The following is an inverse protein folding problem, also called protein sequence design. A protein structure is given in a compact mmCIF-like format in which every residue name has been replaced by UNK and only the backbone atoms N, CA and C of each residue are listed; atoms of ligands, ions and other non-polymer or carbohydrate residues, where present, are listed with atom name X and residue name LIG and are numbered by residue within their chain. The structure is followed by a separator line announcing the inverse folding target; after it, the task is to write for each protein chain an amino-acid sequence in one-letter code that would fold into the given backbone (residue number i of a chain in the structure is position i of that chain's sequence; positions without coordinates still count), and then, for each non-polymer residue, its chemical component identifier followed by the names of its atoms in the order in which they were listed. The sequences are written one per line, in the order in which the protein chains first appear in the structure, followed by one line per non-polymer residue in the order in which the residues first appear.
data_IF_984170466612
#
_entry.id   IF_984170466612
#
_cell.length_a   1.000
_cell.length_b   1.000
_cell.length_c   1.000
_cell.angle_alpha   90.00
_cell.angle_beta   90.00
_cell.angle_gamma   90.00
#
_symmetry.space_group_name_H-M   'P 1'
#
loop_
_entity.id
_entity.type
_entity.pdbx_description
1 polymer ?
#
# COMPACT_ATOMS: atom_id res chain seq x y z
N UNK A 1 -5.63 12.93 -5.06
CA UNK A 1 -3.84 13.65 -4.60
C UNK A 1 -4.08 13.74 -3.24
N UNK A 2 -5.14 14.26 -2.49
CA UNK A 2 -5.70 14.54 -0.99
C UNK A 2 -5.90 13.52 -0.10
N UNK A 3 -6.60 12.19 -0.83
CA UNK A 3 -6.75 10.73 0.45
C UNK A 3 -5.22 10.30 0.49
N UNK A 4 -4.32 10.50 -0.52
CA UNK A 4 -2.83 9.57 -0.41
C UNK A 4 -2.45 10.61 0.49
N UNK A 5 -2.13 12.18 0.66
CA UNK A 5 -1.22 13.07 1.77
C UNK A 5 -2.40 13.04 2.90
N UNK A 6 -3.48 12.36 3.26
CA UNK A 6 -4.50 12.51 4.51
C UNK A 6 -3.61 11.01 5.01
N UNK A 7 -3.58 9.83 4.15
CA UNK A 7 -2.40 8.38 4.60
C UNK A 7 -1.04 8.91 5.05
N UNK A 8 -0.79 9.42 4.38
CA UNK A 8 0.74 9.60 4.66
C UNK A 8 0.23 10.52 6.10
N UNK A 9 0.01 11.76 6.28
CA UNK A 9 -0.70 12.76 7.11
C UNK A 9 -0.34 12.12 8.33
N UNK A 10 -1.45 11.30 8.58
CA UNK A 10 -2.32 10.53 9.39
C UNK A 10 -1.51 9.34 10.16
N UNK A 11 -0.43 8.68 9.09
CA UNK A 11 0.61 7.66 9.79
C UNK A 11 2.14 8.40 10.54
N UNK A 12 2.31 9.59 9.44
CA UNK A 12 3.42 10.10 9.90
C UNK A 12 3.25 10.87 11.66
N UNK A 13 1.72 11.70 11.62
CA UNK A 13 1.79 12.10 13.39
C UNK A 13 1.34 11.16 14.41
N UNK A 14 1.61 9.81 14.02
CA UNK A 14 1.58 8.69 15.24
C UNK A 14 3.33 8.38 15.83
N UNK A 15 4.25 9.15 14.68
CA UNK A 15 6.08 8.72 14.67
C UNK A 15 7.00 9.59 14.99
N UNK A 16 6.24 11.04 15.16
CA UNK A 16 7.13 12.23 15.66
C UNK A 16 7.73 11.81 17.44
N UNK A 17 7.47 11.07 17.86
CA UNK A 17 7.75 10.97 19.14
C UNK A 17 8.84 9.70 19.54
N UNK A 18 10.28 9.88 19.04
CA UNK A 18 11.57 9.39 19.41
C UNK A 18 12.52 8.42 18.62
N UNK A 19 13.36 8.48 18.57
CA UNK A 19 14.53 7.60 18.25
C UNK A 19 15.05 7.33 16.57
N UNK A 20 16.37 7.97 16.58
CA UNK A 20 17.48 7.48 15.69
C UNK A 20 16.84 6.71 14.30
N UNK A 21 18.66 7.19 13.68
CA UNK A 21 18.68 6.81 12.06
C UNK A 21 18.96 5.55 11.58
N UNK A 22 18.18 4.10 12.76
CA UNK A 22 17.77 3.10 11.98
C UNK A 22 16.55 2.48 11.80
N UNK A 23 15.79 3.54 11.98
CA UNK A 23 14.06 3.60 11.26
C UNK A 23 13.91 3.90 9.79
N UNK A 24 14.40 4.27 9.10
CA UNK A 24 14.40 4.74 7.71
C UNK A 24 13.64 3.48 6.77
N UNK A 25 14.52 2.46 6.68
CA UNK A 25 14.32 1.13 6.23
C UNK A 25 12.82 0.50 6.76
N UNK A 26 12.30 0.61 7.70
CA UNK A 26 11.29 0.01 8.08
C UNK A 26 10.03 1.20 7.56
N UNK A 27 10.14 2.36 7.12
CA UNK A 27 9.27 3.44 6.70
C UNK A 27 8.87 2.65 5.37
N UNK A 28 10.27 2.94 4.39
CA UNK A 28 9.71 2.31 2.84
C UNK A 28 8.83 1.32 2.83
N UNK A 29 9.00 0.26 3.60
CA UNK A 29 7.91 -0.80 3.38
C UNK A 29 6.64 -0.14 3.43
N UNK A 30 6.32 0.19 4.47
CA UNK A 30 5.22 0.87 5.45
C UNK A 30 4.16 1.78 4.68
N UNK A 31 4.83 2.68 3.67
CA UNK A 31 4.36 3.68 2.81
C UNK A 31 4.12 2.73 1.18
N UNK A 32 4.48 1.55 0.63
CA UNK A 32 4.60 1.13 -0.66
C UNK A 32 2.85 0.27 -0.51
N UNK A 33 2.59 0.19 -2.08
CA UNK A 33 1.55 -0.38 -2.10
C UNK A 33 0.84 -0.09 -3.19
N UNK A 34 -0.59 -0.41 -3.70
CA UNK A 34 -1.28 -0.08 -4.37
C UNK A 34 -2.54 0.16 -3.96
N UNK A 35 -3.27 1.68 -3.84
CA UNK A 35 -4.17 2.56 -3.86
C UNK A 35 -5.30 1.81 -5.10
N UNK A 36 -6.27 1.30 -4.49
CA UNK A 36 -7.32 1.46 -5.90
C UNK A 36 -8.51 2.06 -5.35
N UNK A 37 -8.92 2.11 -6.30
CA UNK A 37 -9.75 3.45 -6.64
C UNK A 37 -11.23 2.58 -7.63
N UNK A 38 -12.38 3.07 -7.13
CA UNK A 38 -13.68 2.43 -7.92
C UNK A 38 -14.57 4.17 -8.04
N UNK A 39 -14.70 4.49 -9.33
CA UNK A 39 -15.38 5.47 -9.95
C UNK A 39 -14.82 6.67 -9.39
N UNK A 40 -13.73 7.07 -8.75
CA UNK A 40 -12.91 7.91 -8.65
C UNK A 40 -13.00 8.25 -6.95
N UNK A 41 -13.19 7.36 -5.79
CA UNK A 41 -13.25 6.98 -4.73
C UNK A 41 -11.93 5.97 -3.91
N UNK A 42 -11.55 6.27 -3.09
CA UNK A 42 -10.66 5.20 -2.97
C UNK A 42 -11.44 3.72 -2.28
N UNK A 43 -11.35 3.00 -2.77
CA UNK A 43 -11.71 1.29 -2.33
C UNK A 43 -10.72 1.12 -1.10
N UNK A 44 -9.49 0.68 -1.60
CA UNK A 44 -8.51 0.12 -0.76
C UNK A 44 -7.16 0.92 -0.55
N UNK A 45 -6.99 0.92 0.46
CA UNK A 45 -5.28 2.08 0.61
C UNK A 45 -4.09 0.97 0.40
N UNK A 46 -2.64 1.20 0.22
CA UNK A 46 -1.74 0.39 0.07
C UNK A 46 -1.66 -0.69 0.41
N UNK A 47 -2.60 -1.48 -0.50
CA UNK A 47 -2.55 -2.83 -0.86
C UNK A 47 -1.15 -3.36 -1.83
N UNK A 48 -0.20 -4.32 -0.36
CA UNK A 48 0.97 -4.88 -0.42
C UNK A 48 1.11 -5.65 -1.77
N UNK A 49 1.61 -6.10 -2.97
CA UNK A 49 1.41 -6.74 -3.60
C UNK A 49 2.57 -7.67 -3.07
N UNK A 50 2.20 -9.32 -3.70
CA UNK A 50 3.13 -10.29 -3.68
C UNK A 50 4.56 -9.99 -3.41
N UNK A 51 5.20 -9.72 -3.64
CA UNK A 51 7.03 -9.21 -4.12
C UNK A 51 6.82 -8.10 -2.55
N UNK A 52 6.47 -7.73 -2.26
CA UNK A 52 6.50 -6.39 -1.25
C UNK A 52 6.10 -6.92 0.81
N UNK A 53 4.94 -7.92 0.11
CA UNK A 53 5.00 -8.84 1.48
C UNK A 53 5.90 -9.97 2.14
N UNK A 54 6.84 -10.07 0.61
CA UNK A 54 7.60 -11.39 1.41
C UNK A 54 9.06 -10.76 2.31
N UNK A 55 8.89 -11.39 3.33
CA UNK A 55 9.73 -11.20 4.32
C UNK A 55 11.42 -11.84 4.41
N UNK A 56 12.09 -11.23 4.09
CA UNK A 56 13.64 -11.79 4.06
C UNK A 56 14.53 -11.59 5.08
N UNK A 57 14.91 -12.64 5.81
CA UNK A 57 15.95 -12.39 6.65
C UNK A 57 17.43 -11.95 6.39
N UNK A 58 17.90 -11.70 5.47
CA UNK A 58 18.91 -11.29 4.88
C UNK A 58 19.24 -9.67 5.34
N UNK A 59 20.04 -9.40 5.17
CA UNK A 59 20.46 -8.15 4.88
C UNK A 59 20.86 -7.65 3.91
N UNK A 60 19.78 -6.69 3.19
CA UNK A 60 19.14 -6.09 1.24
C UNK A 60 19.65 -4.80 1.57
N UNK A 61 20.64 -4.78 0.97
CA UNK A 61 20.63 -3.07 0.12
C UNK A 61 19.32 -2.82 -0.26
N UNK A 62 19.47 -0.84 -0.15
CA UNK A 62 18.41 -0.15 -0.58
C UNK A 62 17.81 -0.55 -2.08
N UNK A 63 19.30 -0.25 -2.95
CA UNK A 63 18.66 -0.74 -4.36
C UNK A 63 17.95 -2.28 -4.08
N UNK A 64 18.47 -3.26 -4.01
CA UNK A 64 17.37 -4.37 -3.57
C UNK A 64 15.89 -4.75 -3.49
N UNK A 65 16.29 -3.98 -2.02
CA UNK A 65 14.43 -3.33 -1.62
C UNK A 65 14.26 -2.99 -2.34
N UNK A 66 14.40 -1.75 -3.14
CA UNK A 66 13.26 -1.02 -4.62
C UNK A 66 13.00 -1.79 -5.51
N UNK A 67 14.00 -2.44 -6.06
CA UNK A 67 13.77 -3.23 -7.42
C UNK A 67 13.33 -4.18 -7.33
N UNK A 68 13.69 -5.34 -6.64
CA UNK A 68 13.41 -6.43 -6.51
C UNK A 68 12.04 -6.67 -5.62
N UNK A 69 12.12 -6.06 -4.54
CA UNK A 69 11.04 -6.00 -3.59
C UNK A 69 9.71 -4.92 -3.71
N UNK A 70 9.99 -4.22 -4.30
CA UNK A 70 9.06 -2.73 -4.81
C UNK A 70 9.13 -1.67 -3.27
N UNK A 71 9.88 -1.92 -2.85
CA UNK A 71 10.06 -1.08 -1.29
C UNK A 71 9.94 0.56 -1.47
N UNK A 72 9.05 1.81 -0.79
CA UNK A 72 8.77 2.70 -1.47
C UNK A 72 8.21 2.75 -2.99
N UNK A 73 7.60 1.98 -3.22
CA UNK A 73 7.04 1.78 -4.84
C UNK A 73 5.64 1.89 -4.62
N UNK A 74 5.07 2.94 -5.22
CA UNK A 74 3.53 3.54 -4.93
C UNK A 74 2.75 3.21 -6.00
N UNK A 75 1.63 2.35 -5.83
CA UNK A 75 1.22 2.51 -7.22
C UNK A 75 -1.11 3.09 -7.39
N UNK A 76 -1.08 3.11 -8.33
CA UNK A 76 -2.54 3.88 -8.37
C UNK A 76 -3.48 2.98 -9.70
N UNK A 77 -4.57 2.49 -9.19
CA UNK A 77 -5.14 1.49 -10.13
C UNK A 77 -6.46 2.00 -9.81
N UNK A 78 -7.37 1.99 -11.15
CA UNK A 78 -8.80 2.29 -11.03
C UNK A 78 -9.67 0.85 -11.50
N UNK A 79 -10.02 0.24 -11.04
CA UNK A 79 -10.81 -1.27 -11.08
C UNK A 79 -12.82 -0.65 -11.25
N UNK A 80 -12.96 0.05 -12.35
CA UNK A 80 -14.28 0.03 -12.27
C UNK A 80 -15.28 -0.75 -12.68
N UNK A 81 -14.71 -1.89 -12.93
CA UNK A 81 -15.29 -3.16 -13.49
C UNK A 81 -15.38 -4.08 -12.36
N UNK A 82 -14.75 -3.82 -10.99
CA UNK A 82 -15.45 -4.66 -10.25
C UNK A 82 -16.02 -4.18 -8.88
N UNK A 83 -17.16 -5.05 -8.52
CA UNK A 83 -18.16 -4.42 -7.44
C UNK A 83 -17.44 -4.10 -6.18
N UNK A 84 -17.60 -3.01 -5.61
CA UNK A 84 -17.65 -2.74 -4.37
C UNK A 84 -18.70 -3.13 -3.26
N UNK A 85 -18.11 -4.12 -2.16
CA UNK A 85 -18.79 -4.45 -0.65
C UNK A 85 -19.48 -3.51 -0.70
N UNK A 86 -20.68 -3.76 0.61
CA UNK A 86 -21.52 -2.84 0.98
C UNK A 86 -20.79 -1.18 1.62
N UNK A 87 -19.50 -1.13 2.02
CA UNK A 87 -19.07 -0.17 2.69
C UNK A 87 -18.07 0.79 2.49
N UNK A 88 -18.17 0.21 0.59
CA UNK A 88 -17.07 0.09 -0.16
C UNK A 88 -15.42 0.64 0.27
N UNK A 89 -15.00 -0.50 0.95
CA UNK A 89 -13.91 -0.23 1.40
C UNK A 89 -12.81 -1.88 1.18
N UNK A 90 -13.38 -2.24 0.22
CA UNK A 90 -13.38 -3.59 -0.65
C UNK A 90 -13.82 -4.14 -1.57
N UNK A 91 -13.50 -4.81 -2.41
CA UNK A 91 -14.24 -5.23 -3.86
C UNK A 91 -15.11 -6.73 -3.23
N UNK A 92 -15.76 -6.97 -3.99
CA UNK A 92 -16.98 -8.62 -3.32
C UNK A 92 -16.42 -9.22 -5.26
N UNK A 93 -16.20 -10.49 -4.65
CA UNK A 93 -16.53 -11.34 -6.12
C UNK A 93 -18.21 -10.83 -6.62
N UNK A 94 -18.05 -10.47 -8.00
CA UNK A 94 -19.31 -10.02 -8.57
C UNK A 94 -20.47 -11.33 -8.94
N UNK A 95 -21.54 -11.57 -8.72
CA UNK A 95 -22.02 -13.14 -9.08
C UNK A 95 -21.64 -14.10 -10.19
N UNK A 96 -20.49 -13.22 -11.02
CA UNK A 96 -19.44 -14.15 -11.50
C UNK A 96 -18.51 -14.38 -10.85
N UNK A 97 -18.59 -15.17 -9.97
CA UNK A 97 -17.47 -16.08 -9.52
C UNK A 97 -16.62 -17.22 -10.35
N UNK A 98 -16.03 -16.65 -11.77
CA UNK A 98 -14.94 -17.09 -12.70
C UNK A 98 -14.27 -17.91 -11.72
N UNK A 99 -14.24 -18.86 -10.95
CA UNK A 99 -13.33 -19.96 -10.54
C UNK A 99 -12.19 -20.36 -11.60
#
# INVERSE_FOLDING_TARGET
LQELCEVFSSRTAVKSADKGHSNQKTRLAEYSGVFYYHKHRLTMPLVKTARQTKMRTQMLTTTVRITELGWGLVGCCRENFLTQGHNKREYVDGPSGLK
#
